data_IF_477560185615
#
_entry.id   IF_477560185615
#
_cell.length_a   1.000
_cell.length_b   1.000
_cell.length_c   1.000
_cell.angle_alpha   90.00
_cell.angle_beta   90.00
_cell.angle_gamma   90.00
#
_symmetry.space_group_name_H-M   'P 1'
#
loop_
_entity.id
_entity.type
_entity.pdbx_description
1 polymer ?
#
# COMPACT_ATOMS: atom_id res chain seq x y z
N UNK A 1 8.10 23.42 54.99
CA UNK A 1 7.39 21.97 54.71
C UNK A 1 6.98 21.69 53.20
N UNK A 2 7.13 22.42 52.72
CA UNK A 2 7.48 21.75 50.81
C UNK A 2 8.18 20.95 50.38
N UNK A 3 9.40 21.11 51.51
CA UNK A 3 10.85 20.60 50.40
C UNK A 3 10.70 18.95 51.01
N UNK A 4 9.84 18.76 52.29
CA UNK A 4 9.99 17.46 52.16
C UNK A 4 8.81 15.89 51.68
N UNK A 5 8.08 17.10 51.04
CA UNK A 5 7.12 16.02 50.17
C UNK A 5 7.65 15.97 48.55
N UNK A 6 8.22 16.44 48.11
CA UNK A 6 8.99 16.73 47.32
C UNK A 6 9.56 15.51 47.32
N UNK A 7 11.11 15.58 48.30
CA UNK A 7 11.88 14.58 48.26
C UNK A 7 10.96 13.04 48.42
N UNK A 8 10.18 12.96 49.34
CA UNK A 8 9.30 11.64 49.18
C UNK A 8 9.05 11.58 47.84
N UNK A 9 8.24 12.10 47.07
CA UNK A 9 7.82 11.94 45.74
C UNK A 9 8.74 11.74 44.74
N UNK A 10 9.96 11.82 44.89
CA UNK A 10 11.38 11.75 44.20
C UNK A 10 11.75 10.37 44.23
N UNK A 11 11.77 9.76 45.96
CA UNK A 11 12.23 8.58 46.14
C UNK A 11 11.19 7.82 45.77
N UNK A 12 9.89 8.07 45.98
CA UNK A 12 8.96 6.94 45.72
C UNK A 12 8.66 6.93 43.98
N UNK A 13 9.34 7.55 43.06
CA UNK A 13 9.25 7.34 41.68
C UNK A 13 10.71 6.65 41.35
N UNK A 14 11.98 6.82 41.91
CA UNK A 14 13.40 6.33 41.64
C UNK A 14 12.85 4.39 42.17
N UNK A 15 11.88 4.89 43.36
CA UNK A 15 11.95 3.41 43.60
C UNK A 15 10.89 2.60 42.49
N UNK A 16 9.93 3.16 41.67
CA UNK A 16 8.92 2.87 41.20
C UNK A 16 9.43 2.38 39.58
N UNK A 17 10.28 3.01 39.57
CA UNK A 17 11.33 3.49 38.01
C UNK A 17 12.64 1.58 38.28
N UNK A 18 12.99 1.78 39.26
CA UNK A 18 13.61 0.58 39.79
C UNK A 18 12.86 -0.84 40.38
N UNK A 19 11.46 -0.67 39.98
CA UNK A 19 11.10 -2.11 40.01
C UNK A 19 10.62 -2.09 39.22
N UNK A 20 9.80 -1.23 38.35
CA UNK A 20 9.46 -1.45 36.83
C UNK A 20 10.88 -2.09 36.13
N UNK A 21 12.24 -1.48 36.31
CA UNK A 21 12.88 -2.31 35.46
C UNK A 21 13.69 -3.39 36.14
N UNK A 22 13.51 -4.27 37.28
CA UNK A 22 13.74 -5.15 38.08
C UNK A 22 12.64 -6.22 37.40
N UNK A 23 11.10 -5.60 37.24
CA UNK A 23 10.42 -6.40 36.56
C UNK A 23 10.94 -7.06 35.43
N UNK A 24 11.02 -5.62 34.43
CA UNK A 24 11.65 -6.53 32.95
C UNK A 24 12.44 -6.95 32.88
N UNK A 25 13.99 -7.05 33.54
CA UNK A 25 14.72 -7.99 33.43
C UNK A 25 14.00 -9.08 34.20
N UNK A 26 13.81 -9.51 35.17
CA UNK A 26 13.04 -10.79 35.85
C UNK A 26 12.29 -11.12 35.01
N UNK A 27 11.15 -10.79 34.13
CA UNK A 27 10.32 -11.26 33.32
C UNK A 27 11.21 -11.70 32.24
N UNK A 28 12.36 -10.94 31.73
CA UNK A 28 13.37 -11.21 30.16
C UNK A 28 14.30 -12.31 31.07
N UNK A 29 14.37 -12.69 32.07
CA UNK A 29 15.09 -13.84 32.34
C UNK A 29 14.23 -15.04 32.18
N UNK A 30 12.69 -14.61 32.55
CA UNK A 30 11.79 -15.80 32.56
C UNK A 30 11.90 -16.19 31.05
N UNK A 31 11.35 -15.28 30.28
CA UNK A 31 11.51 -15.82 28.77
C UNK A 31 12.80 -16.69 28.37
N UNK A 32 14.14 -16.13 28.65
CA UNK A 32 15.39 -16.88 28.37
C UNK A 32 15.14 -18.25 29.26
N UNK A 33 14.79 -18.34 30.51
CA UNK A 33 14.89 -20.00 31.09
C UNK A 33 13.83 -20.59 30.50
N UNK A 34 12.85 -20.18 29.83
CA UNK A 34 11.29 -20.93 29.81
C UNK A 34 10.75 -20.45 28.40
N UNK A 35 12.14 -21.05 27.32
CA UNK A 35 11.99 -20.58 25.97
C UNK A 35 10.86 -21.45 24.83
N UNK A 36 9.77 -20.83 25.09
CA UNK A 36 8.12 -22.08 24.91
C UNK A 36 8.88 -22.50 23.16
N UNK A 37 9.12 -23.71 23.27
CA UNK A 37 9.51 -24.38 22.27
C UNK A 37 8.14 -24.10 21.09
N UNK A 38 9.49 -23.48 19.79
CA UNK A 38 8.00 -23.64 18.55
C UNK A 38 7.37 -25.05 18.49
N UNK A 39 6.38 -24.87 17.99
CA UNK A 39 5.29 -26.51 17.52
C UNK A 39 5.86 -26.59 16.19
N UNK A 40 6.41 -27.64 15.95
CA UNK A 40 7.22 -28.43 14.62
C UNK A 40 6.63 -27.29 13.47
N UNK A 41 7.34 -26.85 12.74
CA UNK A 41 7.11 -26.03 11.48
C UNK A 41 5.97 -26.62 10.77
N UNK A 42 6.05 -27.57 10.24
CA UNK A 42 5.13 -28.28 9.40
C UNK A 42 3.88 -28.37 9.61
N UNK A 43 3.33 -28.45 11.17
CA UNK A 43 2.39 -28.70 11.34
C UNK A 43 1.30 -27.04 11.63
N UNK A 44 2.43 -25.77 11.85
CA UNK A 44 1.33 -25.07 11.79
C UNK A 44 1.65 -24.54 10.84
N UNK A 45 1.86 -24.90 9.53
CA UNK A 45 1.77 -24.56 7.91
C UNK A 45 0.71 -25.76 7.50
N UNK A 46 0.40 -26.70 8.02
CA UNK A 46 -0.37 -27.66 7.60
C UNK A 46 -1.65 -27.20 8.11
N UNK A 47 -1.92 -26.83 9.47
CA UNK A 47 -3.00 -26.37 10.08
C UNK A 47 -3.58 -25.08 9.63
N UNK A 48 -2.67 -24.08 9.14
CA UNK A 48 -2.67 -22.82 8.57
C UNK A 48 -3.38 -22.77 7.37
N UNK A 49 -2.97 -23.97 5.98
CA UNK A 49 -3.08 -24.17 4.63
C UNK A 49 -4.56 -25.10 4.91
N UNK A 50 -4.94 -26.15 5.69
CA UNK A 50 -6.48 -26.56 6.03
C UNK A 50 -6.92 -25.55 6.52
N UNK A 51 -7.15 -24.62 7.58
CA UNK A 51 -8.03 -23.93 7.94
C UNK A 51 -8.52 -22.63 6.80
N UNK A 52 -7.60 -22.51 5.71
CA UNK A 52 -7.68 -21.69 4.96
C UNK A 52 -8.64 -22.44 4.08
N UNK A 53 -7.96 -23.51 3.31
CA UNK A 53 -8.48 -24.22 2.41
C UNK A 53 -9.77 -24.68 2.60
N UNK A 54 -10.27 -24.80 3.83
CA UNK A 54 -11.79 -25.39 4.36
C UNK A 54 -12.89 -24.30 4.00
N UNK A 55 -11.96 -22.75 4.36
CA UNK A 55 -12.69 -21.67 4.96
C UNK A 55 -13.01 -21.02 2.94
N UNK A 56 -12.28 -21.40 2.14
CA UNK A 56 -12.09 -20.85 1.02
C UNK A 56 -13.46 -22.55 0.00
N UNK A 57 -13.23 -24.03 0.58
CA UNK A 57 -14.28 -24.44 -0.64
C UNK A 57 -15.76 -23.84 0.30
N UNK A 58 -15.85 -23.67 1.08
CA UNK A 58 -17.88 -23.46 2.24
C UNK A 58 -18.12 -21.75 1.60
N UNK A 59 -17.11 -20.87 1.13
CA UNK A 59 -17.56 -19.88 0.47
C UNK A 59 -17.42 -19.95 -0.86
N UNK A 60 -16.95 -20.99 -1.90
CA UNK A 60 -16.91 -21.18 -3.23
C UNK A 60 -17.99 -22.27 -3.72
N UNK A 61 -18.69 -22.99 -1.85
CA UNK A 61 -19.69 -23.45 -2.44
C UNK A 61 -20.80 -23.02 -2.15
N UNK A 62 -21.23 -21.42 -1.71
CA UNK A 62 -22.25 -20.25 -1.43
C UNK A 62 -22.13 -19.47 -2.78
N UNK A 63 -21.11 -19.87 -3.58
CA UNK A 63 -21.41 -18.80 -4.67
C UNK A 63 -21.76 -19.29 -5.80
N UNK A 64 -21.13 -20.69 -5.59
CA UNK A 64 -22.30 -21.91 -6.93
C UNK A 64 -23.43 -21.81 -7.36
N UNK A 65 -23.53 -21.65 -5.27
CA UNK A 65 -25.63 -21.88 -5.21
C UNK A 65 -26.18 -20.59 -5.62
N UNK A 66 -25.75 -19.46 -6.45
CA UNK A 66 -26.40 -18.06 -6.54
C UNK A 66 -26.48 -17.83 -7.99
N UNK A 67 -27.41 -17.55 -8.97
CA UNK A 67 -27.86 -17.13 -10.13
C UNK A 67 -27.19 -15.66 -10.57
N UNK A 68 -27.21 -16.48 -12.27
CA UNK A 68 -25.82 -15.93 -12.86
C UNK A 68 -25.37 -14.69 -12.88
N UNK A 69 -27.36 -13.51 -12.41
CA UNK A 69 -27.23 -12.46 -12.88
C UNK A 69 -26.58 -11.55 -11.14
N UNK A 70 -26.99 -12.57 -10.24
CA UNK A 70 -26.58 -12.23 -8.75
C UNK A 70 -24.89 -12.27 -8.61
N UNK A 71 -24.40 -12.91 -9.76
CA UNK A 71 -22.91 -13.34 -9.73
C UNK A 71 -22.29 -12.31 -10.31
N UNK A 72 -22.57 -11.96 -11.54
CA UNK A 72 -22.44 -10.61 -12.23
C UNK A 72 -22.74 -9.30 -10.99
N UNK A 73 -23.81 -9.05 -10.24
CA UNK A 73 -24.06 -8.22 -9.43
C UNK A 73 -22.80 -8.22 -8.22
N UNK A 74 -22.42 -9.44 -7.81
CA UNK A 74 -21.21 -9.53 -6.64
C UNK A 74 -20.19 -9.19 -7.41
N UNK A 75 -19.70 -9.60 -8.67
CA UNK A 75 -18.49 -9.17 -9.31
C UNK A 75 -18.66 -7.76 -9.38
N UNK A 76 -19.51 -6.90 -9.57
CA UNK A 76 -19.92 -5.66 -10.05
C UNK A 76 -19.73 -5.01 -8.52
N UNK A 77 -20.29 -5.20 -7.17
CA UNK A 77 -20.51 -5.52 -6.24
C UNK A 77 -19.19 -5.13 -6.06
N UNK A 78 -17.74 -6.44 -6.07
CA UNK A 78 -16.54 -6.64 -5.38
C UNK A 78 -15.53 -5.49 -6.15
N UNK A 79 -15.86 -5.91 -7.70
CA UNK A 79 -15.08 -4.40 -8.78
C UNK A 79 -15.10 -3.66 -7.96
N UNK A 80 -16.73 -2.76 -7.81
CA UNK A 80 -16.99 -1.26 -7.27
C UNK A 80 -16.97 -1.27 -5.70
N UNK A 81 -16.16 -1.43 -4.67
CA UNK A 81 -16.77 -1.83 -3.44
C UNK A 81 -16.40 -0.06 -3.28
N UNK A 82 -16.53 0.75 -3.81
CA UNK A 82 -16.38 2.26 -3.63
C UNK A 82 -18.15 2.54 -3.26
N UNK A 83 -19.23 1.85 -4.13
CA UNK A 83 -20.50 1.96 -4.26
C UNK A 83 -21.02 1.85 -2.64
N UNK A 84 -20.64 0.44 -2.17
CA UNK A 84 -20.53 -0.36 -0.87
C UNK A 84 -19.96 0.76 0.32
N UNK A 85 -18.60 1.00 -0.27
CA UNK A 85 -17.88 2.26 0.88
C UNK A 85 -18.53 3.49 1.31
N UNK A 86 -19.12 4.15 -0.24
CA UNK A 86 -19.84 4.90 -0.03
C UNK A 86 -21.36 5.46 0.68
N UNK A 87 -21.96 4.54 0.90
CA UNK A 87 -22.91 4.14 1.21
C UNK A 87 -23.28 4.81 2.86
N UNK A 88 -22.40 4.46 3.39
CA UNK A 88 -21.94 4.72 4.99
C UNK A 88 -20.78 5.81 4.65
N UNK A 89 -21.03 6.89 4.03
CA UNK A 89 -19.72 7.86 4.07
C UNK A 89 -20.56 8.95 4.06
N UNK A 90 -20.02 10.10 5.33
CA UNK A 90 -20.70 10.95 5.47
C UNK A 90 -19.92 12.51 5.45
N UNK A 91 -20.65 13.12 4.72
CA UNK A 91 -20.35 14.41 4.27
C UNK A 91 -18.98 15.07 4.91
N UNK A 92 -18.80 15.16 6.19
CA UNK A 92 -17.79 15.39 7.16
C UNK A 92 -16.03 14.75 6.77
N UNK A 93 -16.85 13.14 6.26
CA UNK A 93 -15.31 12.17 5.92
C UNK A 93 -14.92 12.74 4.46
N UNK A 94 -16.13 13.01 3.83
CA UNK A 94 -15.96 13.77 2.36
C UNK A 94 -14.85 15.30 2.50
N UNK A 95 -14.97 16.37 3.44
CA UNK A 95 -14.44 17.18 3.71
C UNK A 95 -12.66 16.93 4.29
N UNK A 96 -13.01 15.81 4.94
CA UNK A 96 -11.69 15.57 5.39
C UNK A 96 -10.73 14.87 4.40
N UNK A 97 -11.09 14.11 3.32
CA UNK A 97 -10.48 13.72 2.55
C UNK A 97 -10.57 14.62 1.33
N UNK A 98 -11.14 15.54 1.17
CA UNK A 98 -10.65 16.63 -0.07
C UNK A 98 -9.83 17.59 0.62
N UNK A 99 -9.41 17.67 1.93
CA UNK A 99 -8.54 18.23 2.37
C UNK A 99 -7.15 17.97 2.46
N UNK A 100 -7.08 16.04 2.59
CA UNK A 100 -6.05 15.17 2.54
C UNK A 100 -5.18 15.14 0.80
N UNK A 101 -6.68 14.87 0.31
CA UNK A 101 -6.50 14.92 -1.67
C UNK A 101 -5.85 16.13 -1.71
N UNK A 102 -6.40 17.64 -1.36
CA UNK A 102 -5.31 18.47 -1.71
C UNK A 102 -3.80 19.23 -1.23
N UNK A 103 -4.08 18.48 0.42
CA UNK A 103 -2.53 18.51 0.56
C UNK A 103 -1.73 17.55 -0.18
N UNK A 104 -2.29 16.31 -0.39
CA UNK A 104 -1.15 15.33 -1.11
C UNK A 104 -1.01 16.10 -2.93
N UNK A 105 -1.92 16.73 -3.75
CA UNK A 105 -2.39 16.67 -4.71
C UNK A 105 -0.77 18.34 -5.14
N UNK A 106 -1.62 19.32 -4.03
CA UNK A 106 -0.38 20.29 -3.95
C UNK A 106 1.51 19.92 -4.18
N UNK A 107 1.75 18.58 -3.40
CA UNK A 107 3.35 17.88 -3.43
C UNK A 107 3.24 16.98 -4.65
N UNK A 108 2.05 16.38 -4.80
CA UNK A 108 2.41 15.14 -6.33
C UNK A 108 2.35 15.92 -7.61
N UNK A 109 1.95 17.34 -7.62
CA UNK A 109 1.83 18.15 -9.09
C UNK A 109 3.17 18.27 -9.35
N UNK A 110 4.04 19.27 -8.42
CA UNK A 110 5.14 19.57 -8.74
C UNK A 110 6.41 18.26 -9.25
N UNK A 111 6.01 17.37 -8.04
CA UNK A 111 6.66 16.13 -8.10
C UNK A 111 7.03 15.22 -8.94
N UNK A 112 5.63 15.59 -9.77
CA UNK A 112 5.06 14.38 -11.22
C UNK A 112 5.69 15.33 -12.42
N UNK A 113 5.68 16.35 -12.41
CA UNK A 113 5.89 17.38 -13.62
C UNK A 113 7.88 17.29 -13.38
N UNK A 114 8.29 17.34 -12.05
CA UNK A 114 9.98 17.36 -11.78
C UNK A 114 10.02 16.12 -12.90
N UNK A 115 9.59 14.87 -12.65
CA UNK A 115 9.76 13.43 -13.17
C UNK A 115 9.33 13.20 -14.39
N UNK A 116 8.60 14.13 -15.19
CA UNK A 116 8.29 13.72 -16.76
C UNK A 116 9.50 14.57 -17.16
N UNK A 117 9.94 15.65 -16.77
CA UNK A 117 11.40 16.54 -17.72
C UNK A 117 12.80 15.50 -17.07
N UNK A 118 12.47 14.98 -15.99
CA UNK A 118 13.89 14.07 -15.79
C UNK A 118 13.85 13.05 -16.97
N UNK A 119 12.49 12.38 -17.12
CA UNK A 119 12.91 11.54 -18.35
C UNK A 119 12.46 12.08 -19.82
N UNK A 120 12.83 13.39 -19.80
CA UNK A 120 12.67 14.31 -21.02
C UNK A 120 11.14 13.65 -21.74
N UNK A 121 10.09 13.78 -20.80
CA UNK A 121 8.81 13.89 -21.44
C UNK A 121 8.43 15.10 -21.19
N UNK A 122 7.63 15.82 -21.73
CA UNK A 122 6.41 16.52 -21.66
C UNK A 122 5.78 16.45 -20.08
N UNK A 123 5.64 17.77 -19.61
CA UNK A 123 5.00 17.72 -18.42
C UNK A 123 3.84 17.21 -17.67
N UNK A 124 2.87 17.24 -18.88
CA UNK A 124 1.61 16.68 -19.55
C UNK A 124 1.62 14.96 -18.84
N UNK A 125 2.55 14.34 -19.42
CA UNK A 125 2.72 13.36 -19.39
C UNK A 125 3.00 12.67 -17.46
N UNK A 126 3.86 13.29 -17.01
CA UNK A 126 4.16 13.45 -16.24
C UNK A 126 2.44 13.27 -14.78
N UNK A 127 1.77 14.27 -15.18
CA UNK A 127 0.67 14.67 -14.73
C UNK A 127 -0.60 13.57 -14.59
N UNK A 128 -0.63 12.87 -16.19
CA UNK A 128 -1.58 11.58 -16.29
C UNK A 128 -0.75 10.53 -15.77
N UNK A 129 0.44 10.56 -15.66
CA UNK A 129 0.90 9.03 -14.57
C UNK A 129 0.80 9.26 -13.26
N UNK A 130 0.77 10.42 -12.65
CA UNK A 130 0.19 10.62 -11.31
C UNK A 130 -1.17 10.64 -10.77
N UNK A 131 -1.99 10.82 -11.78
CA UNK A 131 -3.74 10.84 -12.03
C UNK A 131 -4.13 9.37 -12.18
N UNK A 132 -4.14 8.96 -13.33
CA UNK A 132 -4.51 7.95 -13.60
C UNK A 132 -4.34 6.60 -13.10
N UNK A 133 -3.33 5.94 -12.52
CA UNK A 133 -3.26 4.98 -11.98
C UNK A 133 -4.00 4.52 -10.67
N UNK A 134 -3.50 6.15 -9.83
CA UNK A 134 -4.27 5.74 -8.60
C UNK A 134 -5.80 5.53 -9.01
N UNK A 135 -6.67 6.84 -10.01
CA UNK A 135 -7.68 6.56 -9.79
C UNK A 135 -8.34 5.13 -10.67
N UNK A 136 -7.54 4.59 -11.38
CA UNK A 136 -7.90 3.43 -11.77
C UNK A 136 -7.88 2.05 -10.59
N UNK A 137 -6.86 2.15 -9.62
CA UNK A 137 -7.07 1.14 -8.47
C UNK A 137 -8.03 1.93 -7.50
N UNK A 138 -8.76 3.18 -7.24
CA UNK A 138 -9.76 3.43 -6.70
C UNK A 138 -11.04 3.00 -6.94
N UNK A 139 -11.22 3.06 -8.19
CA UNK A 139 -12.21 2.08 -8.82
C UNK A 139 -12.09 0.56 -8.60
N UNK A 140 -11.10 -0.04 -8.79
CA UNK A 140 -11.01 -1.46 -8.55
C UNK A 140 -10.44 -1.86 -7.33
N UNK A 141 -10.00 -1.04 -6.52
CA UNK A 141 -9.09 -1.48 -5.42
C UNK A 141 -9.78 -1.99 -4.37
N UNK A 142 -9.46 -2.63 -3.61
CA UNK A 142 -10.43 -3.52 -2.28
C UNK A 142 -10.17 -2.63 -0.75
N UNK A 143 -9.10 -1.92 -0.93
CA UNK A 143 -7.76 -1.55 0.05
C UNK A 143 -7.73 0.26 0.30
N UNK A 144 -8.14 0.77 1.28
CA UNK A 144 -8.05 2.55 1.28
C UNK A 144 -6.16 2.88 1.44
N UNK A 145 -5.77 2.00 1.83
CA UNK A 145 -4.03 2.73 2.10
C UNK A 145 -3.14 2.29 0.53
N UNK A 146 -3.30 2.27 -0.33
CA UNK A 146 -2.36 2.04 -1.75
C UNK A 146 -2.29 3.97 -2.16
N UNK A 147 -0.29 4.10 -1.82
CA UNK A 147 0.17 4.98 -2.67
C UNK A 147 0.97 4.88 -3.90
N UNK A 148 0.64 4.72 -5.07
CA UNK A 148 0.45 4.56 -6.56
C UNK A 148 1.11 6.04 -7.02
N UNK A 149 2.51 6.15 -7.84
CA UNK A 149 3.19 7.42 -8.56
C UNK A 149 3.98 7.22 -9.17
N UNK A 150 4.42 8.41 -9.87
CA UNK A 150 5.82 8.04 -10.78
C UNK A 150 6.81 8.34 -9.75
N UNK A 151 7.85 7.50 -9.76
CA UNK A 151 8.98 7.50 -9.27
C UNK A 151 10.16 7.94 -10.06
N UNK A 152 11.64 8.92 -9.29
CA UNK A 152 11.77 9.74 -9.80
C UNK A 152 13.46 9.07 -10.44
N UNK A 153 13.79 7.23 -9.52
CA UNK A 153 14.68 6.62 -10.02
C UNK A 153 14.32 6.02 -11.49
N UNK A 154 12.76 5.64 -11.67
CA UNK A 154 12.21 5.04 -12.75
C UNK A 154 12.73 5.92 -14.16
N UNK A 155 12.32 7.18 -14.03
CA UNK A 155 12.36 8.20 -15.01
C UNK A 155 13.64 8.69 -15.46
N UNK A 156 14.79 8.70 -14.38
CA UNK A 156 16.06 8.22 -14.72
C UNK A 156 16.22 7.17 -15.82
N UNK A 157 16.24 6.04 -15.29
CA UNK A 157 16.32 4.66 -15.99
C UNK A 157 15.70 4.65 -17.19
N UNK A 158 14.16 5.41 -17.32
CA UNK A 158 13.54 5.59 -18.52
C UNK A 158 14.32 6.61 -19.61
N UNK A 159 14.61 7.82 -19.62
CA UNK A 159 15.77 8.58 -20.28
C UNK A 159 16.48 7.41 -20.75
N UNK A 160 17.82 7.64 -19.97
CA UNK A 160 19.32 6.71 -19.85
C UNK A 160 18.87 5.72 -20.88
N UNK A 161 17.56 4.77 -20.83
CA UNK A 161 17.69 3.66 -21.86
C UNK A 161 17.05 4.02 -23.36
N UNK A 162 16.21 4.70 -22.97
CA UNK A 162 15.25 5.08 -24.33
C UNK A 162 15.89 6.47 -25.15
N UNK A 163 17.21 7.20 -24.86
CA UNK A 163 18.28 7.69 -25.40
C UNK A 163 18.57 7.31 -25.99
N UNK A 164 19.67 6.25 -26.06
CA UNK A 164 20.26 4.70 -26.46
C UNK A 164 19.42 4.53 -27.78
N UNK A 165 18.03 4.55 -27.80
CA UNK A 165 17.32 4.30 -29.34
C UNK A 165 16.95 5.39 -29.91
N UNK A 166 16.39 6.38 -28.89
CA UNK A 166 16.15 7.30 -29.96
C UNK A 166 16.26 8.32 -29.37
N UNK A 167 17.10 9.25 -29.69
CA UNK A 167 17.15 11.01 -29.27
C UNK A 167 16.20 11.48 -29.40
N UNK A 168 16.07 12.32 -28.16
CA UNK A 168 14.82 13.09 -28.03
C UNK A 168 14.67 14.32 -28.54
N UNK A 169 15.72 14.77 -29.03
CA UNK A 169 15.98 16.09 -29.79
C UNK A 169 15.71 16.21 -31.08
N UNK A 170 16.00 15.00 -31.22
CA UNK A 170 16.12 14.83 -32.84
C UNK A 170 14.46 14.47 -33.36
N UNK A 171 13.95 13.30 -32.88
CA UNK A 171 12.54 12.86 -32.59
C UNK A 171 11.90 12.89 -31.83
N UNK A 172 11.19 13.99 -31.32
CA UNK A 172 10.14 14.11 -29.85
C UNK A 172 9.24 13.26 -30.05
N UNK A 173 7.93 12.85 -31.32
CA UNK A 173 7.04 12.21 -31.41
C UNK A 173 7.60 10.55 -31.19
N UNK A 174 8.81 10.48 -32.01
CA UNK A 174 9.23 9.13 -32.09
C UNK A 174 9.71 8.40 -30.63
N UNK A 175 10.40 9.59 -30.08
CA UNK A 175 10.40 9.25 -28.41
C UNK A 175 9.30 8.87 -27.51
N UNK A 176 8.30 9.41 -27.30
CA UNK A 176 7.24 9.47 -26.82
C UNK A 176 6.86 7.93 -27.12
N UNK A 177 6.01 7.64 -28.32
CA UNK A 177 5.81 6.42 -28.78
C UNK A 177 6.44 5.13 -28.48
N UNK A 178 7.58 5.41 -28.49
CA UNK A 178 8.57 4.22 -28.18
C UNK A 178 8.47 4.08 -26.61
N UNK A 179 8.17 5.36 -26.10
CA UNK A 179 7.89 5.17 -24.43
C UNK A 179 7.06 4.53 -24.04
N UNK A 180 5.92 5.18 -23.94
CA UNK A 180 4.47 4.29 -23.97
C UNK A 180 4.60 2.68 -24.66
N UNK A 181 4.98 2.43 -25.28
CA UNK A 181 5.26 0.85 -26.23
C UNK A 181 5.92 0.20 -24.64
N UNK A 182 7.07 0.50 -24.32
CA UNK A 182 7.84 0.32 -23.39
C UNK A 182 7.12 0.03 -21.84
N UNK A 183 6.31 1.32 -21.62
CA UNK A 183 5.96 1.28 -20.80
C UNK A 183 4.01 0.41 -20.11
N UNK A 184 3.39 0.02 -21.58
CA UNK A 184 2.77 -1.00 -22.25
C UNK A 184 3.10 -2.08 -21.68
N UNK A 185 4.45 -2.55 -22.52
CA UNK A 185 5.05 -3.67 -22.09
C UNK A 185 5.39 -4.02 -20.55
N UNK A 186 5.93 -3.31 -20.40
CA UNK A 186 6.33 -3.33 -18.34
C UNK A 186 4.58 -3.70 -17.88
N UNK A 187 3.79 -3.21 -18.36
CA UNK A 187 2.24 -2.94 -17.51
C UNK A 187 2.10 -4.71 -17.56
N UNK A 188 2.20 -5.31 -19.25
CA UNK A 188 2.08 -6.85 -19.49
C UNK A 188 2.70 -7.75 -18.27
N UNK A 189 3.73 -7.42 -18.33
CA UNK A 189 4.74 -8.31 -18.09
C UNK A 189 4.30 -8.11 -16.44
N UNK A 190 3.95 -6.46 -15.43
CA UNK A 190 3.61 -6.87 -14.16
C UNK A 190 1.92 -7.70 -13.79
N UNK A 191 1.28 -7.32 -14.83
CA UNK A 191 0.39 -8.31 -14.63
C UNK A 191 0.93 -9.79 -14.81
N UNK A 192 1.18 -9.99 -15.87
CA UNK A 192 1.70 -11.57 -16.01
C UNK A 192 1.85 -12.10 -14.27
N UNK A 193 3.26 -11.60 -14.38
CA UNK A 193 3.62 -11.75 -13.03
C UNK A 193 2.59 -11.63 -11.32
N UNK A 194 1.71 -10.47 -11.63
CA UNK A 194 0.66 -10.56 -10.34
C UNK A 194 -0.36 -11.79 -10.75
N UNK A 195 -0.36 -12.20 -11.68
CA UNK A 195 -1.28 -13.24 -12.25
C UNK A 195 -0.71 -15.02 -11.82
N UNK A 196 0.51 -14.80 -12.12
CA UNK A 196 1.44 -16.11 -11.70
C UNK A 196 1.74 -15.91 -9.97
N UNK A 197 1.39 -15.44 -9.41
CA UNK A 197 1.74 -15.31 -7.38
C UNK A 197 0.47 -15.37 -6.67
#
# INVERSE_FOLDING_TARGET
MASSAMETCKSEDLHMQVDIEKNAKDIRSQWVLNAHEPPSPWRVVADSVSKTISHYKHKLSSLIDQPCTTLLLSVLQVVFPILASGRNYTATKFRKDLLAGLTIASLCIPQSIGYATLAHLDPQYGLYTSVVPPLIYAVMGTSREIAIGPVAVVSLLLSSMMEKLVDPATDPVGYTKLILLATLFAGIFQTSFGLLR
#
